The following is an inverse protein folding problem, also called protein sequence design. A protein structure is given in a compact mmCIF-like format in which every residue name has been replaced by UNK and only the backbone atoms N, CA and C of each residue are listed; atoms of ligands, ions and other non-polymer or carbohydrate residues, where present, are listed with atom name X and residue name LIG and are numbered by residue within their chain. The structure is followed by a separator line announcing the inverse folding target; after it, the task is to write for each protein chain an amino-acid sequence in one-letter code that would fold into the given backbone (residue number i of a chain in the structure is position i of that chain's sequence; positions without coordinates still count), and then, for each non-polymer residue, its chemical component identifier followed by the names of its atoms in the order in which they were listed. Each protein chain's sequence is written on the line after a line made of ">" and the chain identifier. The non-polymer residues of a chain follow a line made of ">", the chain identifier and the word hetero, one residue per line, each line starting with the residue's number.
data_IF_356879121873
#
_entry.id   IF_356879121873
#
_cell.length_a   1.000
_cell.length_b   1.000
_cell.length_c   1.000
_cell.angle_alpha   90.00
_cell.angle_beta   90.00
_cell.angle_gamma   90.00
#
_symmetry.space_group_name_H-M   'P 1'
#
loop_
_entity.id
_entity.type
_entity.pdbx_description
1 polymer ?
#
# COMPACT_ATOMS: atom_id res chain seq x y z
N UNK A 1 43.07 -6.93 -1.61
CA UNK A 1 42.42 -5.14 -1.32
C UNK A 1 42.03 -4.80 -2.62
N UNK A 2 42.92 -5.41 -3.65
CA UNK A 2 42.64 -5.24 -5.10
C UNK A 2 41.26 -5.48 -5.89
N UNK A 3 41.07 -6.81 -5.26
CA UNK A 3 39.82 -7.52 -6.37
C UNK A 3 38.75 -6.88 -5.74
N UNK A 4 38.61 -6.76 -4.91
CA UNK A 4 37.48 -6.07 -4.05
C UNK A 4 36.99 -4.58 -4.99
N UNK A 5 37.65 -4.04 -5.20
CA UNK A 5 37.55 -2.49 -5.96
C UNK A 5 36.99 -2.92 -7.75
N UNK A 6 37.26 -3.73 -8.17
CA UNK A 6 37.00 -4.09 -9.56
C UNK A 6 35.60 -4.91 -9.48
N UNK A 7 35.24 -5.62 -8.42
CA UNK A 7 33.62 -6.31 -7.96
C UNK A 7 32.53 -5.26 -7.99
N UNK A 8 33.16 -3.61 -7.10
CA UNK A 8 32.50 -2.56 -7.11
C UNK A 8 31.92 -2.03 -8.31
N UNK A 9 33.00 -1.68 -8.78
CA UNK A 9 32.86 -1.08 -10.18
C UNK A 9 32.27 -1.31 -11.37
N UNK A 10 32.43 -2.87 -11.44
CA UNK A 10 31.34 -3.47 -12.29
C UNK A 10 29.66 -3.26 -12.36
N UNK A 11 29.50 -3.65 -10.55
CA UNK A 11 28.36 -3.72 -9.86
C UNK A 11 27.93 -2.55 -10.56
N UNK A 12 28.51 -1.05 -10.03
CA UNK A 12 28.20 -0.14 -10.62
C UNK A 12 27.60 0.37 -12.09
N UNK A 13 28.53 0.23 -13.13
CA UNK A 13 28.34 -0.15 -14.01
C UNK A 13 27.09 -0.83 -14.33
N UNK A 14 26.31 -2.26 -14.41
CA UNK A 14 25.37 -3.01 -13.89
C UNK A 14 24.13 -2.37 -14.07
N UNK A 15 23.85 -1.35 -13.00
CA UNK A 15 23.19 -0.45 -12.95
C UNK A 15 22.13 0.29 -14.37
N UNK A 16 20.66 -0.22 -14.33
CA UNK A 16 20.01 0.29 -15.14
C UNK A 16 20.38 2.11 -15.42
N UNK A 17 20.47 2.84 -14.28
CA UNK A 17 20.73 4.51 -14.31
C UNK A 17 22.24 4.97 -14.34
N UNK A 18 23.44 3.56 -15.08
CA UNK A 18 24.74 3.63 -15.57
C UNK A 18 24.79 3.38 -16.80
N UNK A 19 23.98 2.93 -17.23
CA UNK A 19 23.53 2.21 -18.72
C UNK A 19 23.93 0.68 -19.03
N UNK A 20 23.86 0.28 -17.78
CA UNK A 20 23.12 -1.26 -17.32
C UNK A 20 22.33 -1.63 -17.94
N UNK A 21 21.44 -2.78 -17.75
CA UNK A 21 20.09 -3.93 -17.83
C UNK A 21 19.23 -2.95 -16.94
N UNK A 22 18.04 -2.86 -17.30
CA UNK A 22 16.78 -2.26 -16.42
C UNK A 22 16.81 -3.73 -16.02
N UNK A 23 16.12 -3.89 -14.67
CA UNK A 23 16.01 -4.55 -13.93
C UNK A 23 14.63 -5.43 -14.04
N UNK A 24 13.76 -4.50 -14.17
CA UNK A 24 12.40 -4.81 -14.63
C UNK A 24 12.33 -4.49 -16.29
N UNK A 25 11.53 -5.73 -16.58
CA UNK A 25 11.48 -5.55 -18.30
C UNK A 25 10.22 -5.42 -18.94
N UNK A 26 9.55 -5.24 -17.89
CA UNK A 26 8.20 -5.48 -18.09
C UNK A 26 7.46 -3.93 -17.17
N UNK A 27 6.42 -3.73 -17.96
CA UNK A 27 5.64 -1.85 -16.69
C UNK A 27 5.35 -2.91 -15.89
N UNK A 28 5.50 -1.83 -14.94
CA UNK A 28 4.84 -2.25 -13.41
C UNK A 28 3.65 -2.67 -13.30
N UNK A 29 2.64 -3.32 -12.99
CA UNK A 29 1.31 -3.36 -12.69
C UNK A 29 0.71 -2.10 -12.20
N UNK A 30 -0.24 -1.96 -12.61
CA UNK A 30 -1.09 -0.54 -12.00
C UNK A 30 -1.24 -1.08 -10.52
N UNK A 31 -0.95 -0.01 -9.84
CA UNK A 31 -2.00 -0.36 -8.15
C UNK A 31 -2.93 -0.54 -8.15
N UNK A 32 -3.01 -1.59 -7.25
CA UNK A 32 -4.76 -2.25 -7.06
C UNK A 32 -5.59 -1.32 -6.90
N UNK A 33 -6.94 -1.39 -7.55
CA UNK A 33 -7.80 -0.96 -7.55
C UNK A 33 -9.08 -1.09 -6.58
N UNK A 34 -10.17 -0.75 -5.91
CA UNK A 34 -11.09 -1.06 -4.92
C UNK A 34 -11.84 -1.46 -5.40
N UNK A 35 -12.58 -2.71 -5.24
CA UNK A 35 -13.76 -3.51 -5.90
C UNK A 35 -14.90 -2.85 -5.57
N UNK A 36 -16.29 -3.70 -5.51
CA UNK A 36 -17.59 -3.73 -5.58
C UNK A 36 -17.97 -3.60 -3.37
N UNK A 37 -16.92 -4.23 -2.60
CA UNK A 37 -17.10 -4.57 -1.41
C UNK A 37 -16.79 -3.65 -0.82
N UNK A 38 -15.25 -2.11 -1.37
CA UNK A 38 -15.07 -1.13 -0.97
C UNK A 38 -15.70 0.05 -1.08
N UNK A 39 -16.59 -0.46 -2.57
CA UNK A 39 -17.62 0.65 -2.94
C UNK A 39 -19.27 0.75 -1.96
N UNK A 40 -19.30 -0.62 -1.71
CA UNK A 40 -20.62 -0.73 -0.65
C UNK A 40 -20.41 -0.38 0.12
N UNK A 41 -19.12 -0.26 1.25
CA UNK A 41 -18.70 0.21 2.44
C UNK A 41 -18.64 1.92 2.23
N UNK A 42 -18.25 2.24 1.62
CA UNK A 42 -18.31 3.54 1.50
C UNK A 42 -19.42 4.31 1.51
N UNK A 43 -20.66 3.67 0.29
CA UNK A 43 -21.65 3.93 0.30
C UNK A 43 -22.74 4.09 1.69
N UNK A 44 -22.24 2.82 2.52
CA UNK A 44 -22.73 3.03 3.67
C UNK A 44 -22.35 3.96 4.65
N UNK A 45 -20.98 4.51 4.61
CA UNK A 45 -20.58 5.79 5.74
C UNK A 45 -21.28 6.93 4.99
N UNK A 46 -21.64 7.20 3.86
CA UNK A 46 -22.29 8.70 3.15
C UNK A 46 -23.88 8.20 3.20
N UNK A 47 -24.32 6.60 3.55
CA UNK A 47 -25.85 7.07 3.62
C UNK A 47 -26.15 7.33 5.17
N UNK A 48 -25.26 6.83 6.05
CA UNK A 48 -25.30 7.12 7.14
C UNK A 48 -25.17 8.29 7.60
N UNK A 49 -24.12 9.24 6.80
CA UNK A 49 -24.13 10.76 7.33
C UNK A 49 -25.28 11.49 6.53
N UNK A 50 -25.87 11.19 5.57
CA UNK A 50 -26.88 11.69 4.85
C UNK A 50 -28.42 11.61 6.40
N UNK A 51 -28.49 10.64 6.69
CA UNK A 51 -29.21 10.07 7.35
C UNK A 51 -29.52 10.73 8.61
N UNK A 52 -28.05 11.08 8.96
CA UNK A 52 -27.66 11.76 10.37
C UNK A 52 -27.68 13.14 10.15
N UNK A 53 -27.59 13.84 8.85
CA UNK A 53 -27.66 15.21 9.12
C UNK A 53 -25.98 15.85 9.25
N UNK A 54 -24.95 15.20 9.91
CA UNK A 54 -23.75 15.33 9.87
C UNK A 54 -22.84 15.07 9.14
N UNK A 55 -21.58 15.54 8.69
CA UNK A 55 -20.72 15.06 7.55
C UNK A 55 -20.03 13.47 8.69
N UNK A 56 -19.10 12.58 7.72
CA UNK A 56 -18.60 11.62 8.30
C UNK A 56 -17.29 12.25 8.90
N UNK A 57 -17.35 12.05 10.41
CA UNK A 57 -16.23 12.05 11.26
C UNK A 57 -15.45 10.63 11.41
N UNK A 58 -14.15 10.92 12.09
CA UNK A 58 -13.45 10.06 12.52
C UNK A 58 -13.97 8.88 13.86
N UNK A 59 -13.60 7.76 14.05
CA UNK A 59 -13.42 7.04 15.18
C UNK A 59 -14.87 6.62 14.68
N UNK A 60 -15.45 6.26 13.27
CA UNK A 60 -16.60 5.64 13.48
C UNK A 60 -16.82 4.04 13.13
N UNK A 61 -17.54 2.93 13.12
CA UNK A 61 -17.47 1.69 13.28
C UNK A 61 -16.93 1.47 12.18
N UNK A 62 -16.80 1.61 10.75
CA UNK A 62 -15.71 1.07 9.71
C UNK A 62 -14.58 1.46 10.31
N UNK A 63 -14.00 2.14 10.85
CA UNK A 63 -12.76 2.33 11.17
C UNK A 63 -12.27 1.56 12.42
N UNK A 64 -13.20 1.42 13.38
CA UNK A 64 -13.15 0.13 14.43
C UNK A 64 -12.72 -0.96 13.94
N UNK A 65 -13.58 -1.64 12.80
CA UNK A 65 -13.76 -2.59 12.45
C UNK A 65 -12.20 -2.77 12.16
N UNK A 66 -11.82 -1.81 11.22
CA UNK A 66 -10.71 -1.96 10.29
C UNK A 66 -8.84 -1.82 11.13
N UNK A 67 -9.56 -1.24 12.32
CA UNK A 67 -8.32 -1.40 13.20
C UNK A 67 -8.33 -2.75 14.05
N UNK A 68 -9.76 -3.46 14.22
CA UNK A 68 -9.46 -4.83 15.17
C UNK A 68 -9.05 -5.88 14.06
N UNK A 69 -9.69 -5.61 12.79
CA UNK A 69 -8.87 -6.98 12.03
C UNK A 69 -7.60 -6.89 11.66
N UNK A 70 -7.26 -5.19 11.33
CA UNK A 70 -5.70 -4.80 11.35
C UNK A 70 -4.53 -5.61 12.02
N UNK A 71 -4.98 -5.25 13.40
CA UNK A 71 -4.29 -5.82 14.86
C UNK A 71 -4.70 -7.34 14.52
N UNK A 72 -5.67 -8.11 14.65
CA UNK A 72 -5.37 -9.45 14.34
C UNK A 72 -4.76 -9.89 13.34
N UNK A 73 -4.83 -9.48 12.20
CA UNK A 73 -3.72 -9.51 11.17
C UNK A 73 -2.37 -9.65 11.29
N UNK A 74 -1.52 -8.66 12.21
CA UNK A 74 -0.63 -8.46 12.75
C UNK A 74 -0.10 -9.63 13.33
N UNK A 75 -0.81 -10.40 14.14
CA UNK A 75 -0.68 -11.08 15.37
C UNK A 75 -1.10 -11.09 16.23
N UNK A 76 -2.08 -9.82 16.27
CA UNK A 76 -2.76 -9.31 17.66
C UNK A 76 -2.17 -7.91 18.47
N UNK A 77 -2.79 -7.65 19.21
CA UNK A 77 -2.27 -6.31 19.95
C UNK A 77 -3.40 -5.58 20.07
N UNK A 78 -3.03 -4.10 21.11
CA UNK A 78 -4.29 -2.98 20.99
C UNK A 78 -4.92 -2.02 20.29
N UNK A 79 -5.83 -2.68 19.95
CA UNK A 79 -6.20 -1.69 18.64
C UNK A 79 -7.12 -0.52 19.21
#
# INVERSE_FOLDING_TARGET
>A
IKEDKTMSEFALTALPINGGEKAIKQKMPARFHFGQEEKDACNRVMDQAIAAGVAPGYSGKEEDALCAEFAELLGGGYA
#
